data_IF_079311493532
#
_entry.id   IF_079311493532
#
_cell.length_a   1.000
_cell.length_b   1.000
_cell.length_c   1.000
_cell.angle_alpha   90.00
_cell.angle_beta   90.00
_cell.angle_gamma   90.00
#
_symmetry.space_group_name_H-M   'P 1'
#
loop_
_entity.id
_entity.type
_entity.pdbx_description
1 polymer ?
#
# COMPACT_ATOMS: atom_id res chain seq x y z
N UNK A 1 46.72 -32.68 -41.27
CA UNK A 1 47.87 -33.49 -40.65
C UNK A 1 47.96 -33.94 -39.21
N UNK A 2 48.63 -35.19 -38.83
CA UNK A 2 48.92 -35.45 -37.57
C UNK A 2 47.54 -35.36 -36.30
N UNK A 3 46.67 -36.46 -36.31
CA UNK A 3 46.99 -37.67 -35.86
C UNK A 3 47.98 -38.11 -34.84
N UNK A 4 47.17 -38.64 -33.58
CA UNK A 4 47.89 -39.49 -32.68
C UNK A 4 46.91 -39.44 -31.51
N UNK A 5 46.49 -40.87 -31.27
CA UNK A 5 46.26 -42.00 -30.77
C UNK A 5 47.11 -42.22 -29.75
N UNK A 6 46.25 -42.86 -28.55
CA UNK A 6 46.48 -44.06 -28.01
C UNK A 6 46.93 -44.08 -26.21
N UNK A 7 46.28 -44.41 -25.81
CA UNK A 7 46.78 -45.90 -25.52
C UNK A 7 45.54 -46.37 -24.22
N UNK A 8 44.93 -48.07 -24.20
CA UNK A 8 44.20 -48.47 -23.06
C UNK A 8 45.43 -49.31 -22.54
N UNK A 9 45.23 -49.11 -20.93
CA UNK A 9 45.74 -50.56 -20.45
C UNK A 9 44.80 -51.66 -19.47
N UNK A 10 44.12 -52.24 -19.97
CA UNK A 10 43.62 -53.29 -19.30
C UNK A 10 44.71 -54.02 -18.08
N UNK A 11 44.45 -54.03 -16.99
CA UNK A 11 45.04 -55.29 -15.76
C UNK A 11 43.88 -55.83 -15.73
N UNK A 12 44.20 -57.18 -15.83
CA UNK A 12 43.57 -58.16 -15.08
C UNK A 12 43.87 -58.98 -13.63
N UNK A 13 43.86 -59.05 -12.71
CA UNK A 13 44.44 -59.80 -11.48
C UNK A 13 43.09 -60.85 -11.15
N UNK A 14 43.22 -61.74 -11.53
CA UNK A 14 42.72 -62.99 -10.81
C UNK A 14 42.97 -63.00 -9.38
N UNK A 15 42.33 -63.26 -8.49
CA UNK A 15 42.43 -64.09 -7.38
C UNK A 15 41.06 -64.66 -6.71
N UNK A 16 40.90 -66.06 -6.21
CA UNK A 16 40.58 -66.79 -5.23
C UNK A 16 39.56 -66.37 -4.01
N UNK A 17 38.15 -67.30 -4.72
CA UNK A 17 37.46 -67.21 -2.88
C UNK A 17 37.90 -67.15 -1.94
N UNK A 18 36.46 -66.80 -1.00
CA UNK A 18 36.43 -67.41 -0.02
C UNK A 18 34.88 -67.17 0.61
N UNK A 19 33.62 -68.15 0.67
CA UNK A 19 32.83 -68.21 0.76
C UNK A 19 32.09 -67.74 2.30
N UNK A 20 31.92 -66.63 2.60
CA UNK A 20 30.88 -66.52 3.67
C UNK A 20 29.54 -65.98 3.28
N UNK A 21 28.80 -67.22 3.97
CA UNK A 21 27.17 -66.45 4.39
C UNK A 21 27.26 -65.86 5.59
N UNK A 22 26.17 -64.57 5.25
CA UNK A 22 25.63 -63.54 5.78
C UNK A 22 24.02 -63.61 5.55
N UNK A 23 23.76 -64.22 5.85
CA UNK A 23 21.90 -64.13 6.18
C UNK A 23 21.13 -62.46 6.39
N UNK A 24 20.73 -62.19 6.10
CA UNK A 24 19.67 -61.47 6.61
C UNK A 24 20.15 -60.12 7.83
N UNK A 25 20.51 -59.24 7.15
CA UNK A 25 20.18 -58.17 8.10
C UNK A 25 20.28 -56.47 6.81
N UNK A 26 20.69 -56.72 5.61
CA UNK A 26 20.21 -55.52 4.53
C UNK A 26 19.27 -55.22 3.86
N UNK A 27 18.28 -55.95 4.41
CA UNK A 27 16.54 -55.79 4.01
C UNK A 27 15.88 -55.03 5.15
N UNK A 28 16.60 -54.41 5.88
CA UNK A 28 15.21 -53.44 7.26
C UNK A 28 15.68 -51.69 6.87
N UNK A 29 16.49 -51.63 6.66
CA UNK A 29 16.89 -50.19 6.48
C UNK A 29 16.70 -49.15 5.14
N UNK A 30 15.68 -49.76 3.94
CA UNK A 30 14.99 -49.59 3.21
C UNK A 30 13.23 -48.79 3.15
N UNK A 31 12.80 -49.47 4.20
CA UNK A 31 11.95 -48.86 4.56
C UNK A 31 11.12 -48.13 5.27
N UNK A 32 11.65 -46.90 6.41
CA UNK A 32 11.81 -46.28 7.18
C UNK A 32 11.60 -44.69 6.64
N UNK A 33 11.93 -44.43 5.63
CA UNK A 33 11.59 -43.60 4.70
C UNK A 33 9.87 -43.85 4.40
N UNK A 34 9.09 -43.53 5.02
CA UNK A 34 7.56 -43.07 5.18
C UNK A 34 7.97 -41.51 5.27
N UNK A 35 7.67 -41.50 3.73
CA UNK A 35 7.25 -39.78 3.21
C UNK A 35 6.01 -39.60 4.31
N UNK A 36 6.45 -38.73 5.10
CA UNK A 36 5.21 -38.45 5.85
C UNK A 36 4.61 -37.47 4.86
N UNK A 37 4.09 -37.76 3.92
CA UNK A 37 3.00 -37.20 3.23
C UNK A 37 1.86 -36.57 4.46
N UNK A 38 2.43 -35.87 5.10
CA UNK A 38 1.57 -34.85 6.20
C UNK A 38 0.86 -33.79 4.96
N UNK A 39 0.58 -33.91 4.00
CA UNK A 39 -0.32 -32.90 2.84
C UNK A 39 -1.17 -32.14 3.77
N UNK A 40 -0.34 -31.10 4.16
CA UNK A 40 -1.34 -29.63 4.91
C UNK A 40 -2.67 -29.55 4.22
N UNK A 41 -3.44 -30.15 5.01
CA UNK A 41 -5.07 -29.37 4.47
C UNK A 41 -5.12 -28.34 4.34
N UNK A 42 -4.86 -27.95 2.86
CA UNK A 42 -4.98 -25.95 2.46
C UNK A 42 -6.55 -25.82 3.08
N UNK A 43 -6.18 -25.06 3.52
CA UNK A 43 -8.03 -23.80 3.84
C UNK A 43 -7.85 -22.88 3.09
N UNK A 44 -8.84 -22.68 1.95
CA UNK A 44 -8.94 -21.78 0.90
C UNK A 44 -9.09 -20.66 1.36
N UNK A 45 -9.04 -19.30 0.78
CA UNK A 45 -9.40 -17.89 1.30
C UNK A 45 -11.15 -17.93 1.00
N UNK A 46 -11.61 -17.63 2.01
CA UNK A 46 -12.64 -16.81 2.11
C UNK A 46 -13.27 -16.63 0.35
N UNK A 47 -14.50 -16.58 -0.28
CA UNK A 47 -14.76 -15.86 -1.31
C UNK A 47 -15.79 -15.38 -1.07
N UNK A 48 -15.47 -13.98 -2.05
CA UNK A 48 -16.63 -12.87 -2.06
C UNK A 48 -17.19 -13.34 -3.38
N UNK A 49 -18.75 -13.43 -3.71
CA UNK A 49 -19.15 -13.72 -4.65
C UNK A 49 -20.51 -12.07 -4.89
N UNK A 50 -20.31 -11.70 -6.11
CA UNK A 50 -20.89 -10.31 -6.90
C UNK A 50 -21.77 -10.63 -7.76
N UNK A 51 -23.15 -10.22 -7.51
CA UNK A 51 -24.36 -10.48 -8.73
C UNK A 51 -24.81 -9.59 -8.93
N UNK A 52 -24.31 -8.50 -10.03
CA UNK A 52 -25.24 -7.48 -10.26
C UNK A 52 -25.89 -8.05 -11.03
N UNK A 53 -27.30 -6.76 -10.78
CA UNK A 53 -28.63 -6.76 -10.81
C UNK A 53 -28.56 -7.05 -12.53
N UNK A 54 -29.27 -8.40 -13.27
CA UNK A 54 -29.27 -8.86 -14.51
C UNK A 54 -28.20 -9.30 -15.17
N UNK A 55 -26.87 -9.28 -14.25
CA UNK A 55 -25.45 -9.51 -15.08
C UNK A 55 -24.75 -8.25 -15.44
N UNK A 56 -25.35 -6.74 -15.82
CA UNK A 56 -24.71 -5.51 -15.91
C UNK A 56 -23.69 -5.60 -15.51
N UNK A 57 -22.80 -5.73 -16.27
CA UNK A 57 -21.19 -4.85 -16.47
C UNK A 57 -21.27 -3.80 -15.41
N UNK A 58 -20.36 -3.92 -14.66
CA UNK A 58 -19.32 -2.93 -13.47
C UNK A 58 -18.94 -1.83 -14.20
N UNK A 59 -19.31 -0.22 -14.19
CA UNK A 59 -18.61 1.18 -14.70
C UNK A 59 -18.25 1.83 -13.58
N UNK A 60 -17.43 2.77 -14.44
CA UNK A 60 -16.85 3.32 -13.59
C UNK A 60 -17.69 4.24 -12.77
N UNK A 61 -18.73 4.94 -12.91
CA UNK A 61 -19.56 5.90 -12.63
C UNK A 61 -21.11 6.36 -13.21
N UNK A 62 -22.33 5.67 -12.84
CA UNK A 62 -22.71 5.77 -11.45
C UNK A 62 -22.46 4.31 -10.76
N UNK A 63 -22.35 4.19 -9.49
CA UNK A 63 -22.63 2.99 -9.02
C UNK A 63 -24.15 2.22 -9.48
N UNK A 64 -23.89 0.63 -9.45
CA UNK A 64 -24.91 -0.32 -9.85
C UNK A 64 -25.46 -0.79 -8.68
N UNK A 65 -26.61 -1.34 -8.80
CA UNK A 65 -27.06 -2.29 -7.29
C UNK A 65 -26.42 -3.65 -8.02
N UNK A 66 -25.86 -4.25 -6.66
CA UNK A 66 -25.66 -6.27 -6.89
C UNK A 66 -25.78 -6.61 -5.61
N UNK A 67 -25.73 -7.74 -5.39
CA UNK A 67 -25.72 -8.81 -3.86
C UNK A 67 -24.62 -9.35 -4.04
N UNK A 68 -24.11 -8.83 -2.64
CA UNK A 68 -22.79 -9.54 -1.66
C UNK A 68 -22.55 -10.50 -1.39
N UNK A 69 -22.05 -11.90 -1.35
CA UNK A 69 -22.35 -12.54 -0.85
C UNK A 69 -20.65 -12.92 -0.07
N UNK A 70 -20.04 -13.09 0.96
CA UNK A 70 -19.06 -13.96 1.16
C UNK A 70 -19.43 -15.50 1.65
N UNK A 71 -18.62 -16.26 1.27
CA UNK A 71 -18.69 -17.78 1.19
C UNK A 71 -17.62 -18.36 2.02
N UNK A 72 -17.20 -19.43 2.85
CA UNK A 72 -15.96 -20.55 3.57
C UNK A 72 -16.27 -21.71 2.80
N UNK A 73 -15.83 -22.28 1.77
CA UNK A 73 -16.19 -23.50 0.93
C UNK A 73 -17.67 -22.84 0.20
N UNK A 74 -18.67 -23.69 0.61
CA UNK A 74 -19.72 -24.16 0.25
C UNK A 74 -20.86 -23.09 1.07
N UNK A 75 -20.07 -22.68 2.11
CA UNK A 75 -20.93 -22.29 3.16
C UNK A 75 -21.44 -20.36 3.25
N UNK A 76 -22.42 -20.37 3.06
CA UNK A 76 -22.17 -18.77 2.63
C UNK A 76 -22.46 -18.08 4.19
N UNK A 77 -21.55 -16.99 4.87
CA UNK A 77 -21.04 -16.45 5.74
C UNK A 77 -22.28 -15.64 6.21
N UNK A 78 -22.19 -14.31 5.23
CA UNK A 78 -22.75 -12.94 5.07
C UNK A 78 -23.37 -12.83 3.96
N UNK A 79 -24.27 -11.60 3.88
CA UNK A 79 -24.78 -11.08 2.48
C UNK A 79 -25.68 -9.69 2.78
N UNK A 80 -25.23 -8.95 1.37
CA UNK A 80 -25.64 -7.69 1.61
C UNK A 80 -26.05 -7.12 0.66
N UNK A 81 -27.13 -6.34 0.37
CA UNK A 81 -27.47 -5.67 -1.24
C UNK A 81 -26.13 -4.29 -1.06
N UNK A 82 -25.60 -3.99 -2.29
CA UNK A 82 -24.95 -3.08 -2.54
C UNK A 82 -24.74 -2.32 -3.33
N UNK A 83 -24.31 -1.15 -3.60
CA UNK A 83 -24.08 0.18 -4.94
C UNK A 83 -22.52 -0.39 -5.25
N UNK A 84 -21.95 -0.64 -6.64
CA UNK A 84 -21.26 -0.96 -6.88
C UNK A 84 -20.22 -0.35 -8.18
N UNK A 85 -18.97 -0.11 -7.85
CA UNK A 85 -18.27 0.87 -9.38
C UNK A 85 -17.02 0.49 -9.50
N UNK A 86 -16.65 0.42 -10.96
CA UNK A 86 -14.95 0.23 -10.89
C UNK A 86 -14.28 2.18 -10.13
N UNK A 87 -13.09 1.47 -9.85
CA UNK A 87 -12.44 2.53 -9.28
C UNK A 87 -10.95 2.75 -9.71
N UNK A 88 -10.46 4.05 -9.24
CA UNK A 88 -9.03 3.95 -9.56
C UNK A 88 -9.03 5.14 -10.88
N UNK A 89 -7.59 5.55 -10.84
CA UNK A 89 -7.32 6.48 -12.24
C UNK A 89 -6.42 5.60 -12.97
N UNK A 90 -4.92 5.25 -12.83
CA UNK A 90 -4.11 4.86 -14.10
C UNK A 90 -4.16 3.30 -13.74
N UNK A 91 -4.90 2.79 -12.45
CA UNK A 91 -5.23 1.59 -12.56
C UNK A 91 -6.17 1.13 -13.12
N UNK A 92 -7.08 1.56 -13.60
CA UNK A 92 -8.56 1.25 -14.62
C UNK A 92 -7.57 0.68 -15.78
N UNK A 93 -6.23 1.07 -16.36
CA UNK A 93 -6.13 0.95 -17.77
C UNK A 93 -5.95 -0.89 -17.68
N UNK A 94 -5.39 -1.69 -16.41
CA UNK A 94 -5.22 -2.76 -16.11
C UNK A 94 -6.84 -3.67 -15.99
N UNK A 95 -6.70 -4.97 -16.87
CA UNK A 95 -7.60 -5.99 -16.93
C UNK A 95 -7.85 -6.43 -15.42
N UNK A 96 -7.35 -6.32 -14.38
CA UNK A 96 -7.47 -6.77 -13.31
C UNK A 96 -8.15 -5.34 -12.22
N UNK A 97 -9.34 -5.03 -12.67
CA UNK A 97 -10.42 -3.79 -11.54
C UNK A 97 -10.51 -4.10 -10.57
N UNK A 98 -10.34 -2.72 -9.96
CA UNK A 98 -10.07 -2.52 -8.21
C UNK A 98 -12.36 -1.92 -8.53
N UNK A 99 -12.51 -2.27 -7.08
CA UNK A 99 -13.76 -1.85 -7.25
C UNK A 99 -13.98 -0.99 -5.52
N UNK A 100 -14.79 0.01 -6.03
CA UNK A 100 -15.55 0.35 -4.51
C UNK A 100 -16.89 0.04 -4.61
N UNK A 101 -17.26 -0.27 -3.31
CA UNK A 101 -18.57 -0.24 -3.35
C UNK A 101 -19.23 0.09 -2.09
N UNK A 102 -20.49 0.51 -1.79
CA UNK A 102 -21.24 0.87 -0.26
C UNK A 102 -22.30 0.22 -0.28
N UNK A 103 -22.53 -0.49 1.26
CA UNK A 103 -23.86 -1.79 1.58
C UNK A 103 -25.18 -1.03 1.69
N UNK A 104 -26.13 -1.48 1.45
CA UNK A 104 -27.37 -0.79 0.88
C UNK A 104 -28.61 -0.84 1.90
N UNK A 105 -29.63 -0.38 2.25
CA UNK A 105 -31.01 -1.10 2.49
C UNK A 105 -31.80 -1.67 1.64
N UNK A 106 -32.59 -2.68 1.84
CA UNK A 106 -33.56 -2.95 1.01
C UNK A 106 -34.38 -1.13 -0.07
N UNK A 107 -33.79 -0.40 -0.06
CA UNK A 107 -34.42 1.30 -0.84
C UNK A 107 -33.59 1.64 -1.32
N UNK A 108 -32.12 0.80 -1.37
CA UNK A 108 -31.14 1.35 -1.63
C UNK A 108 -30.34 2.53 -1.30
N UNK A 109 -30.84 3.16 -0.06
CA UNK A 109 -30.17 3.95 0.21
C UNK A 109 -28.95 3.37 1.21
N UNK A 110 -27.91 4.16 1.69
CA UNK A 110 -26.38 3.61 2.50
C UNK A 110 -26.92 3.28 3.91
N UNK A 111 -26.04 2.02 4.40
CA UNK A 111 -26.05 1.09 5.69
C UNK A 111 -25.42 0.65 6.47
N UNK A 112 -24.97 1.42 7.15
CA UNK A 112 -23.40 0.76 7.83
C UNK A 112 -24.05 -0.36 8.52
N UNK A 113 -22.81 -1.73 8.16
CA UNK A 113 -22.98 -2.83 8.67
C UNK A 113 -21.26 -3.13 9.09
N UNK A 114 -21.14 -4.28 9.81
CA UNK A 114 -19.96 -4.76 10.36
C UNK A 114 -19.83 -5.71 9.55
N UNK A 115 -19.42 -5.50 8.34
CA UNK A 115 -18.92 -6.27 6.75
C UNK A 115 -17.33 -7.08 7.51
N UNK A 116 -17.53 -8.78 6.79
CA UNK A 116 -16.75 -9.39 7.47
C UNK A 116 -15.75 -9.41 8.64
N UNK A 117 -16.49 -8.69 10.01
CA UNK A 117 -15.73 -8.60 11.30
C UNK A 117 -15.21 -7.37 11.11
N UNK A 118 -15.17 -6.39 10.25
CA UNK A 118 -14.73 -4.89 10.44
C UNK A 118 -15.72 -4.51 11.22
N UNK A 119 -15.77 -3.19 11.93
CA UNK A 119 -16.34 -2.23 12.55
C UNK A 119 -17.65 -1.59 11.38
N UNK A 120 -18.55 -1.45 12.10
CA UNK A 120 -19.39 -0.79 10.63
C UNK A 120 -18.99 0.24 10.09
N UNK A 121 -20.11 -0.06 8.97
CA UNK A 121 -19.17 1.99 8.00
C UNK A 121 -20.01 1.32 6.70
N UNK A 122 -20.45 1.75 5.65
CA UNK A 122 -21.00 2.01 4.43
C UNK A 122 -20.32 1.38 3.16
N UNK A 123 -19.05 2.09 3.35
CA UNK A 123 -17.67 2.00 1.97
C UNK A 123 -16.87 1.21 2.42
N UNK A 124 -16.36 0.54 1.20
CA UNK A 124 -15.48 -0.43 1.03
C UNK A 124 -14.58 -0.73 -0.30
N UNK A 125 -14.14 -1.08 0.01
CA UNK A 125 -12.50 -1.64 -1.34
C UNK A 125 -12.35 -2.95 -1.94
N UNK A 126 -12.96 -3.21 -2.79
CA UNK A 126 -12.01 -4.65 -3.74
C UNK A 126 -10.74 -4.28 -4.28
N UNK A 127 -9.92 -3.90 -3.58
CA UNK A 127 -8.35 -3.72 -4.24
C UNK A 127 -8.24 -5.28 -4.95
N UNK A 128 -7.56 -4.82 -6.49
CA UNK A 128 -7.21 -6.16 -7.23
C UNK A 128 -5.91 -5.56 -7.75
N UNK A 129 -4.81 -6.39 -6.64
CA UNK A 129 -3.20 -6.54 -7.63
C UNK A 129 -2.98 -6.94 -8.37
N UNK A 130 -2.67 -6.08 -9.40
CA UNK A 130 -1.89 -6.22 -10.76
C UNK A 130 -0.78 -6.16 -11.24
N UNK A 131 -0.28 -5.02 -11.01
CA UNK A 131 1.30 -4.72 -11.12
C UNK A 131 1.90 -4.87 -9.60
N UNK A 132 1.30 -5.13 -8.66
CA UNK A 132 2.31 -6.00 -7.76
C UNK A 132 1.84 -6.97 -8.06
N UNK A 133 3.02 -7.94 -8.04
CA UNK A 133 3.10 -9.67 -8.41
C UNK A 133 3.58 -10.24 -7.38
N UNK A 134 3.95 -9.48 -5.91
CA UNK A 134 3.99 -9.80 -4.84
C UNK A 134 2.57 -10.11 -4.25
N UNK A 135 1.68 -9.90 -4.65
CA UNK A 135 0.39 -9.12 -4.34
C UNK A 135 0.28 -8.89 -2.91
N UNK A 136 1.46 -8.42 -1.72
CA UNK A 136 0.99 -8.22 -0.41
C UNK A 136 1.57 -6.88 -0.20
N UNK A 137 2.15 -5.63 -1.22
CA UNK A 137 2.78 -4.37 -1.06
C UNK A 137 1.90 -3.52 -0.09
N UNK A 138 1.00 -3.30 -0.73
CA UNK A 138 -0.07 -2.31 0.33
C UNK A 138 -0.50 -2.98 1.65
N UNK A 139 -1.03 -4.49 1.54
CA UNK A 139 -1.19 -4.73 2.58
C UNK A 139 0.28 -4.41 3.87
N UNK A 140 0.81 -4.90 3.02
CA UNK A 140 2.43 -4.72 4.43
C UNK A 140 2.65 -3.47 4.66
N UNK A 141 2.59 -1.71 4.02
CA UNK A 141 2.88 -0.92 4.54
C UNK A 141 1.86 -0.99 5.42
N UNK A 142 0.39 -1.18 5.38
CA UNK A 142 -0.58 -1.13 6.13
C UNK A 142 -0.98 -1.26 7.07
N UNK A 143 -0.18 -2.82 7.37
CA UNK A 143 0.15 -3.09 8.66
C UNK A 143 1.57 -2.57 9.72
N UNK A 144 2.43 -2.41 9.08
CA UNK A 144 3.29 -1.82 9.19
C UNK A 144 3.15 0.24 10.01
N UNK A 145 2.07 0.29 9.22
CA UNK A 145 1.58 1.77 9.92
C UNK A 145 0.88 1.45 10.94
N UNK A 146 -0.31 0.57 11.30
CA UNK A 146 -0.79 0.46 12.49
C UNK A 146 0.20 0.24 13.65
N UNK A 147 1.21 -0.99 13.03
CA UNK A 147 1.83 -1.46 13.96
C UNK A 147 2.66 0.47 15.13
N UNK A 148 3.16 0.84 14.28
CA UNK A 148 3.84 2.33 14.88
C UNK A 148 2.68 3.19 14.76
N UNK A 149 1.85 2.26 15.55
CA UNK A 149 0.46 3.42 16.01
C UNK A 149 0.05 4.56 15.55
N UNK A 150 -0.05 4.31 13.91
CA UNK A 150 -1.00 5.48 12.96
C UNK A 150 -1.92 4.54 11.88
N UNK A 151 -2.79 4.67 12.47
CA UNK A 151 -4.10 4.19 11.70
C UNK A 151 -3.64 4.26 10.00
N UNK A 152 -4.16 2.78 9.72
CA UNK A 152 -4.26 2.91 8.19
C UNK A 152 -5.40 1.78 7.42
N UNK A 153 -5.45 1.42 6.65
CA UNK A 153 -7.01 0.83 6.51
C UNK A 153 -6.61 -0.70 6.73
N UNK A 154 -7.72 -1.34 7.09
CA UNK A 154 -7.99 -2.75 7.48
C UNK A 154 -7.54 -3.32 6.30
N UNK A 155 -7.03 -4.59 6.10
CA UNK A 155 -7.03 -5.24 4.99
C UNK A 155 -6.91 -6.93 4.79
N UNK A 156 -7.94 -7.91 4.48
CA UNK A 156 -7.99 -9.06 4.33
C UNK A 156 -8.21 -9.94 3.13
N UNK A 157 -7.36 -10.72 2.54
CA UNK A 157 -7.42 -11.33 2.02
C UNK A 157 -8.79 -12.44 1.39
N UNK A 158 -9.31 -12.27 0.16
CA UNK A 158 -10.11 -13.07 -0.39
C UNK A 158 -9.84 -13.45 -1.65
N UNK A 159 -10.73 -14.25 -2.05
CA UNK A 159 -10.92 -14.65 -3.78
C UNK A 159 -12.30 -13.87 -4.35
N UNK A 160 -12.42 -13.54 -5.16
CA UNK A 160 -13.36 -12.73 -5.76
C UNK A 160 -13.99 -13.73 -7.30
N UNK A 161 -15.53 -13.75 -7.08
CA UNK A 161 -16.16 -13.96 -8.35
C UNK A 161 -17.57 -12.86 -8.57
N UNK A 162 -17.23 -12.15 -9.97
CA UNK A 162 -18.76 -11.21 -10.46
C UNK A 162 -19.17 -12.16 -11.56
N UNK A 163 -20.24 -12.32 -11.23
CA UNK A 163 -21.70 -12.90 -12.27
C UNK A 163 -20.56 -14.10 -12.39
N UNK A 164 -20.10 -15.08 -11.68
CA UNK A 164 -19.86 -16.45 -11.76
C UNK A 164 -18.74 -16.46 -12.29
N UNK A 165 -17.81 -15.34 -12.73
CA UNK A 165 -16.62 -15.15 -13.47
C UNK A 165 -15.51 -14.99 -11.91
N UNK A 166 -14.72 -16.10 -12.09
CA UNK A 166 -12.96 -16.21 -11.25
C UNK A 166 -12.44 -14.59 -11.66
N UNK A 167 -12.04 -14.31 -10.54
CA UNK A 167 -11.45 -13.12 -10.67
C UNK A 167 -9.69 -13.23 -10.05
N UNK A 168 -9.52 -14.09 -9.50
CA UNK A 168 -8.45 -14.03 -8.12
C UNK A 168 -8.90 -13.53 -7.18
N UNK A 169 -7.43 -13.54 -6.42
CA UNK A 169 -7.13 -12.59 -5.27
C UNK A 169 -7.89 -11.59 -5.41
N UNK A 170 -8.40 -10.85 -3.96
CA UNK A 170 -8.48 -9.05 -3.62
C UNK A 170 -8.14 -8.68 -2.68
N UNK A 171 -8.16 -7.96 -2.24
CA UNK A 171 -8.24 -7.11 -1.20
C UNK A 171 -9.27 -6.60 -0.22
N UNK A 172 -10.27 -7.25 0.30
CA UNK A 172 -11.01 -5.90 1.18
C UNK A 172 -10.37 -5.47 2.07
N UNK A 173 -10.82 -3.81 1.95
CA UNK A 173 -10.03 -2.71 2.43
C UNK A 173 -11.25 -1.38 2.86
N UNK A 174 -10.67 -1.04 3.67
CA UNK A 174 -11.45 0.03 3.80
C UNK A 174 -11.18 1.11 3.45
N UNK A 175 -12.46 1.90 3.27
CA UNK A 175 -12.17 3.35 2.32
C UNK A 175 -11.74 4.23 3.53
N UNK A 176 -10.52 5.32 2.94
CA UNK A 176 -10.45 6.39 3.99
C UNK A 176 -11.39 7.41 4.14
N UNK A 177 -12.09 7.55 5.12
CA UNK A 177 -13.33 8.07 5.76
C UNK A 177 -13.34 8.74 7.19
N UNK A 178 -13.72 9.41 7.24
CA UNK A 178 -14.12 10.33 8.64
C UNK A 178 -15.11 9.62 9.51
N UNK A 179 -14.36 8.81 10.75
CA UNK A 179 -15.50 7.34 11.36
C UNK A 179 -14.49 7.81 12.35
N UNK A 180 -15.03 7.13 13.65
CA UNK A 180 -14.10 6.47 14.99
C UNK A 180 -13.56 5.65 14.80
N UNK A 181 -13.28 4.94 14.09
CA UNK A 181 -12.27 3.45 13.66
C UNK A 181 -11.37 3.68 12.58
N UNK A 182 -11.79 4.88 11.66
CA UNK A 182 -10.73 5.10 10.62
C UNK A 182 -10.17 6.36 11.15
N UNK A 183 -10.43 7.36 10.03
CA UNK A 183 -9.56 8.87 10.65
C UNK A 183 -10.74 9.44 11.61
N UNK A 184 -10.61 9.43 12.87
CA UNK A 184 -11.02 9.54 13.92
C UNK A 184 -11.21 11.17 14.21
N UNK A 185 -12.08 12.60 14.00
CA UNK A 185 -11.79 13.16 13.37
C UNK A 185 -13.51 13.55 14.00
N UNK A 186 -13.73 14.84 14.37
CA UNK A 186 -14.87 15.30 14.61
C UNK A 186 -15.62 15.80 13.41
N UNK A 187 -17.13 15.25 13.53
CA UNK A 187 -17.65 15.89 12.23
C UNK A 187 -17.60 17.28 12.38
N UNK A 188 -17.79 17.40 11.03
CA UNK A 188 -17.34 19.05 10.43
C UNK A 188 -18.91 19.82 11.04
N UNK A 189 -18.74 20.96 11.32
CA UNK A 189 -19.96 21.66 11.81
C UNK A 189 -19.92 23.16 11.66
N UNK A 190 -20.79 24.02 11.60
CA UNK A 190 -21.04 25.38 10.93
C UNK A 190 -20.83 26.07 12.24
N UNK A 191 -21.71 25.61 13.17
CA UNK A 191 -21.11 26.97 14.46
C UNK A 191 -19.11 26.97 15.22
N UNK A 192 -18.51 25.51 14.92
CA UNK A 192 -17.25 25.46 15.02
C UNK A 192 -16.49 24.49 13.78
N UNK A 193 -16.02 25.55 12.85
CA UNK A 193 -15.51 25.60 11.76
C UNK A 193 -14.01 25.22 12.04
N UNK A 194 -13.33 24.97 13.04
CA UNK A 194 -12.29 25.05 13.61
C UNK A 194 -10.86 23.24 13.20
N UNK A 195 -12.18 22.96 12.44
CA UNK A 195 -11.69 21.19 12.00
C UNK A 195 -12.74 20.18 11.97
N UNK A 196 -12.25 18.89 11.69
CA UNK A 196 -13.49 17.82 11.12
C UNK A 196 -13.33 18.35 9.65
N UNK A 197 -11.44 17.81 9.28
CA UNK A 197 -11.43 18.19 7.80
C UNK A 197 -10.38 16.86 7.61
N UNK A 198 -10.67 16.45 6.65
CA UNK A 198 -10.06 15.59 5.17
C UNK A 198 -9.42 15.96 4.39
N UNK A 199 -8.25 16.71 3.47
CA UNK A 199 -7.60 17.11 2.58
C UNK A 199 -6.44 15.89 2.03
N UNK A 200 -6.46 15.80 0.63
CA UNK A 200 -5.16 15.26 0.53
C UNK A 200 -4.83 16.32 -0.80
N UNK A 201 -3.07 15.36 -0.97
CA UNK A 201 -2.75 16.29 -2.22
C UNK A 201 -3.10 15.00 -3.60
N UNK A 202 -3.38 15.36 -4.31
CA UNK A 202 -3.76 14.35 -5.83
C UNK A 202 -3.54 14.82 -6.82
N UNK A 203 -3.89 13.96 -8.00
CA UNK A 203 -4.57 14.50 -9.08
C UNK A 203 -5.45 15.08 -9.23
N UNK A 204 -5.72 15.97 -9.88
CA UNK A 204 -7.62 16.02 -10.30
C UNK A 204 -8.00 15.62 -11.44
N UNK A 205 -8.46 13.98 -11.26
CA UNK A 205 -8.49 13.05 -12.00
C UNK A 205 -10.42 12.51 -11.18
N UNK A 206 -11.21 12.29 -12.28
CA UNK A 206 -12.38 12.18 -12.20
C UNK A 206 -13.46 13.62 -11.48
N UNK A 207 -14.31 13.43 -12.11
CA UNK A 207 -15.76 15.06 -11.80
C UNK A 207 -15.14 16.00 -13.23
N UNK A 208 -14.98 15.59 -14.05
CA UNK A 208 -14.54 16.16 -15.21
C UNK A 208 -13.65 17.19 -15.61
N UNK A 209 -12.35 16.68 -14.79
CA UNK A 209 -10.94 16.82 -15.46
C UNK A 209 -10.31 18.35 -15.54
N UNK A 210 -11.22 19.04 -14.78
CA UNK A 210 -10.43 20.49 -14.59
C UNK A 210 -10.63 21.28 -13.21
N UNK A 211 -9.32 21.59 -13.09
CA UNK A 211 -9.46 22.20 -11.55
C UNK A 211 -10.60 23.35 -11.58
N UNK A 212 -11.04 23.04 -10.71
CA UNK A 212 -12.31 23.97 -10.04
C UNK A 212 -12.16 24.46 -8.75
N UNK A 213 -12.23 25.93 -8.29
CA UNK A 213 -12.19 26.24 -7.08
C UNK A 213 -13.30 25.41 -5.84
N UNK A 214 -14.18 24.65 -6.45
CA UNK A 214 -15.34 23.32 -5.87
C UNK A 214 -14.31 22.54 -5.37
N UNK A 215 -13.92 21.74 -5.89
CA UNK A 215 -13.73 20.64 -5.84
C UNK A 215 -11.69 20.77 -5.06
N UNK A 216 -10.77 21.52 -5.20
CA UNK A 216 -9.62 21.49 -4.70
C UNK A 216 -9.26 22.97 -4.62
N UNK A 217 -7.79 23.46 -4.50
CA UNK A 217 -7.70 24.77 -4.15
C UNK A 217 -5.62 24.53 -4.36
N UNK A 218 -4.52 25.19 -4.63
CA UNK A 218 -3.50 25.52 -4.80
C UNK A 218 -2.47 26.00 -3.60
N UNK A 219 -1.56 25.46 -3.46
CA UNK A 219 -0.67 25.81 -2.52
C UNK A 219 -0.32 27.12 -3.57
N UNK A 220 0.41 28.34 -2.59
CA UNK A 220 0.61 29.14 -3.09
C UNK A 220 2.36 29.14 -3.82
N UNK A 221 2.86 28.28 -3.06
CA UNK A 221 4.73 28.38 -3.35
C UNK A 221 4.84 27.27 -4.37
N UNK A 222 5.80 27.49 -4.81
CA UNK A 222 6.77 26.41 -5.89
C UNK A 222 7.46 25.87 -4.97
N UNK A 223 7.81 24.74 -5.55
CA UNK A 223 8.86 23.56 -5.22
C UNK A 223 10.01 24.21 -4.20
N UNK A 224 10.46 25.50 -4.23
CA UNK A 224 11.52 25.88 -4.28
C UNK A 224 11.00 26.43 -2.74
N UNK A 225 10.15 27.11 -2.07
CA UNK A 225 9.55 27.63 -1.03
C UNK A 225 9.31 29.00 -1.67
N UNK A 226 8.96 29.33 -2.63
CA UNK A 226 8.95 30.90 -3.27
C UNK A 226 7.28 31.01 -3.63
N UNK A 227 6.87 32.02 -2.94
CA UNK A 227 5.01 32.60 -2.62
C UNK A 227 5.25 33.02 -4.53
N UNK A 228 4.48 32.09 -5.65
CA UNK A 228 4.50 32.55 -7.19
C UNK A 228 3.83 31.39 -7.86
N UNK A 229 4.22 31.79 -8.95
CA UNK A 229 2.50 31.35 -10.27
C UNK A 229 3.13 29.76 -10.62
N UNK A 230 3.80 29.17 -10.40
CA UNK A 230 4.37 27.87 -10.73
C UNK A 230 3.52 27.09 -9.98
N UNK A 231 2.15 26.48 -9.55
CA UNK A 231 1.59 25.94 -9.13
C UNK A 231 0.93 24.24 -9.01
N UNK A 232 2.32 23.79 -8.21
CA UNK A 232 2.16 22.37 -8.63
C UNK A 232 1.23 21.43 -7.73
N UNK A 233 1.29 21.66 -6.81
CA UNK A 233 0.51 20.73 -5.65
C UNK A 233 -1.05 21.61 -5.34
N UNK A 234 -1.83 20.46 -5.39
CA UNK A 234 -3.56 20.82 -5.30
C UNK A 234 -3.76 19.62 -3.95
N UNK A 235 -4.85 20.89 -3.09
CA UNK A 235 -5.07 20.29 -2.02
C UNK A 235 -6.66 19.87 -2.33
N UNK A 236 -7.20 18.62 -2.61
CA UNK A 236 -8.51 17.75 -3.08
C UNK A 236 -9.38 18.04 -1.38
N UNK A 237 -10.36 18.51 -1.65
CA UNK A 237 -11.43 18.60 -0.32
C UNK A 237 -11.98 16.64 0.01
N UNK A 238 -11.65 16.46 0.82
CA UNK A 238 -11.80 14.41 1.18
C UNK A 238 -13.25 14.55 2.02
N UNK A 239 -12.98 15.09 2.86
CA UNK A 239 -13.97 15.50 3.75
C UNK A 239 -14.18 16.99 4.69
N UNK A 240 -15.28 17.75 4.44
CA UNK A 240 -16.53 17.40 4.14
C UNK A 240 -15.83 17.26 2.55
N UNK A 241 -17.24 16.71 1.64
CA UNK A 241 -17.10 16.53 0.39
C UNK A 241 -17.60 17.78 -0.09
N UNK A 242 -17.11 18.16 -1.38
CA UNK A 242 -17.58 19.20 -2.17
C UNK A 242 -18.64 19.64 -2.63
N UNK A 243 -19.67 19.15 -2.18
CA UNK A 243 -21.02 19.42 -2.11
C UNK A 243 -21.73 19.38 -0.96
N UNK A 244 -21.31 19.11 0.42
CA UNK A 244 -21.27 19.32 1.84
C UNK A 244 -20.53 20.47 2.51
N UNK A 245 -19.15 20.97 1.80
CA UNK A 245 -18.58 21.89 2.51
C UNK A 245 -18.98 23.40 2.21
N UNK A 246 -18.72 24.23 3.31
CA UNK A 246 -19.57 25.80 3.10
C UNK A 246 -18.20 26.38 3.00
N UNK A 247 -18.49 27.81 1.97
CA UNK A 247 -17.38 28.93 1.84
C UNK A 247 -16.93 29.23 2.60
N UNK A 248 -17.36 29.33 3.84
CA UNK A 248 -16.45 29.55 5.30
C UNK A 248 -15.62 28.79 5.62
N UNK A 249 -16.39 27.36 5.33
CA UNK A 249 -15.55 26.11 5.98
C UNK A 249 -14.19 25.84 4.81
N UNK A 250 -14.46 26.27 3.59
CA UNK A 250 -13.34 26.29 3.02
C UNK A 250 -12.61 27.43 2.76
N UNK A 251 -12.97 28.83 3.04
CA UNK A 251 -11.66 29.90 3.40
C UNK A 251 -11.16 29.64 4.68
N UNK A 252 -11.64 28.86 5.63
CA UNK A 252 -10.89 28.50 6.55
C UNK A 252 -10.02 27.80 6.55
N UNK A 253 -9.78 26.00 5.78
CA UNK A 253 -9.05 25.19 5.53
C UNK A 253 -8.08 25.65 4.60
N UNK A 254 -8.56 26.61 3.58
CA UNK A 254 -7.55 27.09 2.94
C UNK A 254 -6.69 28.38 3.64
N UNK A 255 -7.44 29.16 4.38
CA UNK A 255 -6.51 29.70 5.27
C UNK A 255 -5.49 29.03 5.77
N UNK A 256 -5.93 27.99 6.53
CA UNK A 256 -4.78 27.16 7.78
C UNK A 256 -3.65 27.05 6.92
N UNK A 257 -4.24 26.15 5.44
CA UNK A 257 -2.78 25.69 4.74
C UNK A 257 -1.60 27.05 4.50
N UNK A 258 -2.68 28.15 3.84
CA UNK A 258 -1.39 29.35 3.61
C UNK A 258 -0.90 29.76 4.64
N UNK A 259 -1.31 29.75 5.63
CA UNK A 259 -0.51 30.20 7.13
C UNK A 259 0.27 29.28 7.08
N UNK A 260 0.14 28.11 7.20
CA UNK A 260 1.30 26.75 7.86
C UNK A 260 2.34 27.16 6.17
N UNK A 261 2.04 27.17 5.54
CA UNK A 261 3.25 27.42 3.86
C UNK A 261 3.78 28.66 4.84
N UNK A 262 3.46 29.70 5.04
CA UNK A 262 3.72 31.28 5.30
C UNK A 262 4.52 30.80 6.27
N UNK A 263 4.51 30.25 7.37
CA UNK A 263 4.88 29.93 8.42
C UNK A 263 6.66 28.97 8.42
N UNK A 264 6.26 27.97 7.58
CA UNK A 264 7.49 27.06 7.28
C UNK A 264 8.41 27.78 6.45
N UNK A 265 7.72 28.62 5.22
CA UNK A 265 8.46 29.12 4.31
C UNK A 265 9.53 30.37 5.37
N UNK A 266 8.91 31.10 6.09
CA UNK A 266 9.83 32.31 7.00
C UNK A 266 10.75 31.92 7.54
N UNK A 267 11.79 32.56 7.59
CA UNK A 267 13.10 32.84 8.07
C UNK A 267 13.18 32.20 9.58
N UNK A 268 11.89 32.61 10.25
CA UNK A 268 11.24 32.02 11.78
C UNK A 268 11.16 30.59 11.83
N UNK A 269 10.90 30.13 10.71
CA UNK A 269 9.63 28.77 10.74
C UNK A 269 10.12 27.58 11.58
N UNK A 270 11.25 27.74 11.91
CA UNK A 270 11.73 26.94 13.48
C UNK A 270 11.30 27.74 15.06
N UNK A 271 10.48 28.38 14.87
CA UNK A 271 10.14 29.37 16.01
C UNK A 271 8.97 28.49 16.70
N UNK A 272 8.81 27.98 17.88
CA UNK A 272 8.03 27.65 18.71
C UNK A 272 6.27 27.99 18.60
N UNK A 273 6.52 29.39 18.48
CA UNK A 273 5.46 30.50 18.44
C UNK A 273 4.76 30.52 17.11
N UNK A 274 5.70 31.07 15.81
CA UNK A 274 5.47 31.59 14.72
C UNK A 274 6.14 30.81 13.71
N UNK A 275 7.03 29.57 14.11
CA UNK A 275 6.50 28.92 12.90
C UNK A 275 5.83 27.62 12.97
N UNK A 276 6.38 26.64 12.13
CA UNK A 276 5.45 25.32 11.54
C UNK A 276 4.63 24.81 12.33
N UNK A 277 5.66 24.67 14.09
CA UNK A 277 5.30 24.23 15.01
C UNK A 277 3.86 24.03 15.58
N UNK A 278 3.37 25.50 15.24
CA UNK A 278 2.03 25.87 15.41
C UNK A 278 0.91 25.48 14.81
N UNK A 279 1.35 24.97 13.71
CA UNK A 279 0.50 24.54 12.69
C UNK A 279 0.27 22.73 12.40
N UNK A 280 1.19 22.21 12.55
CA UNK A 280 1.46 20.65 12.89
C UNK A 280 1.56 19.76 13.82
N UNK A 281 1.11 18.91 13.60
CA UNK A 281 1.14 17.66 14.41
C UNK A 281 2.72 16.65 14.35
N UNK A 282 3.94 17.43 14.66
CA UNK A 282 5.27 16.72 14.35
C UNK A 282 5.18 15.38 14.26
N UNK A 283 5.05 14.63 15.37
CA UNK A 283 5.14 13.20 15.47
C UNK A 283 4.31 12.39 14.26
N UNK A 284 3.32 13.50 13.87
CA UNK A 284 2.56 12.18 12.51
C UNK A 284 3.10 13.09 11.24
N UNK A 285 4.04 13.99 11.01
CA UNK A 285 5.26 14.32 10.16
C UNK A 285 5.68 13.42 9.86
N UNK A 286 6.57 13.21 10.77
CA UNK A 286 7.65 12.05 11.60
C UNK A 286 7.42 10.84 11.04
N UNK A 287 6.45 10.30 11.65
CA UNK A 287 5.78 8.98 11.14
C UNK A 287 5.25 8.60 9.76
N UNK A 288 4.79 9.95 8.88
CA UNK A 288 4.10 9.69 7.97
C UNK A 288 5.69 9.61 6.67
N UNK A 289 6.46 10.62 7.31
CA UNK A 289 8.10 10.48 7.14
C UNK A 289 8.68 9.10 6.67
N UNK A 290 8.65 8.57 7.69
CA UNK A 290 9.10 7.04 7.82
C UNK A 290 8.58 6.13 6.86
N UNK A 291 7.22 5.99 7.15
CA UNK A 291 6.61 4.70 6.35
C UNK A 291 6.64 5.29 5.26
N UNK A 292 6.96 6.48 4.51
CA UNK A 292 7.19 6.83 2.87
C UNK A 292 8.03 6.83 2.23
N UNK A 293 9.73 7.22 3.33
CA UNK A 293 11.11 6.71 3.06
C UNK A 293 11.48 5.09 3.09
N UNK A 294 11.15 4.08 4.57
CA UNK A 294 11.25 2.94 4.19
C UNK A 294 10.45 2.21 2.92
N UNK A 295 9.73 2.53 2.07
CA UNK A 295 9.10 1.78 0.61
C UNK A 295 9.69 2.90 -0.12
N UNK A 296 10.41 3.77 -0.49
CA UNK A 296 10.84 4.70 -1.57
C UNK A 296 9.36 4.90 -2.33
N UNK A 297 8.21 5.10 -1.32
CA UNK A 297 7.55 5.35 -3.12
C UNK A 297 7.29 6.45 -3.96
N UNK A 298 7.65 6.17 -5.07
CA UNK A 298 7.58 7.29 -6.09
C UNK A 298 6.51 7.90 -5.81
N UNK A 299 5.11 7.94 -5.41
CA UNK A 299 3.90 8.50 -5.16
C UNK A 299 4.31 9.49 -4.23
N UNK A 300 4.96 9.09 -3.00
CA UNK A 300 4.94 9.79 -1.57
C UNK A 300 4.56 11.26 -1.63
N UNK A 301 3.88 11.93 -0.92
CA UNK A 301 4.09 13.57 -0.12
C UNK A 301 3.18 14.04 -1.88
N UNK A 302 3.21 13.62 -2.87
CA UNK A 302 2.46 14.53 -4.26
C UNK A 302 1.23 13.53 -4.56
N UNK A 303 0.91 12.85 -4.19
CA UNK A 303 -0.12 11.77 -4.74
C UNK A 303 -0.76 11.31 -3.94
N UNK A 304 -2.11 10.87 -4.15
CA UNK A 304 -2.63 9.59 -2.53
C UNK A 304 -2.05 10.39 -1.29
N UNK A 305 -1.22 11.24 -0.69
CA UNK A 305 -1.15 11.84 -0.15
C UNK A 305 -2.50 12.57 0.70
N UNK A 306 -3.07 11.99 2.20
CA UNK A 306 -3.57 12.68 2.86
C UNK A 306 -3.45 13.19 4.04
N UNK A 307 -4.05 14.32 4.83
CA UNK A 307 -3.89 14.81 6.20
C UNK A 307 -5.29 15.31 6.32
N UNK A 308 -5.45 15.42 8.14
CA UNK A 308 -6.21 15.66 8.59
C UNK A 308 -6.58 16.74 9.67
N UNK A 309 -7.63 17.45 10.21
CA UNK A 309 -7.24 18.21 10.98
C UNK A 309 -8.71 18.10 11.82
N UNK A 310 -8.52 17.82 13.35
CA UNK A 310 -9.55 18.46 13.57
C UNK A 310 -9.96 19.29 14.73
N UNK A 311 -11.31 19.49 15.50
CA UNK A 311 -11.84 20.81 15.89
C UNK A 311 -10.15 21.46 16.98
N UNK A 312 -9.80 22.62 16.84
CA UNK A 312 -8.78 22.81 17.67
C UNK A 312 -7.49 22.55 18.11
N UNK A 313 -7.42 20.98 16.79
CA UNK A 313 -6.43 20.16 17.19
C UNK A 313 -4.89 21.07 15.71
N UNK A 314 -3.97 20.53 15.38
CA UNK A 314 -2.96 20.91 14.39
C UNK A 314 -3.16 19.54 13.66
N UNK A 315 -2.79 20.22 12.06
CA UNK A 315 -2.98 19.57 11.03
C UNK A 315 -2.10 18.20 11.22
N UNK A 316 -2.52 17.22 10.97
CA UNK A 316 -1.96 15.73 11.04
C UNK A 316 -1.65 14.71 9.51
N UNK A 317 -0.65 14.24 9.44
CA UNK A 317 -0.04 13.69 8.28
C UNK A 317 -0.55 11.83 8.32
N UNK A 318 -1.22 11.99 7.42
CA UNK A 318 -1.87 10.50 7.22
C UNK A 318 -3.60 10.77 7.04
N UNK A 319 -4.38 8.98 6.70
CA UNK A 319 -3.61 8.08 7.11
C UNK A 319 -2.34 7.49 5.50
N UNK A 320 -1.73 6.70 5.29
CA UNK A 320 -0.65 6.16 3.92
C UNK A 320 -2.07 5.99 2.69
N UNK A 321 -1.72 5.80 1.67
CA UNK A 321 -2.71 5.30 0.81
C UNK A 321 -1.68 5.18 -0.45
N UNK A 322 -1.97 4.05 -1.26
CA UNK A 322 -1.85 3.67 -2.43
C UNK A 322 -0.26 3.25 -2.14
N UNK A 323 0.25 2.15 -2.06
CA UNK A 323 2.13 1.49 -1.93
C UNK A 323 2.23 0.46 -3.19
N UNK A 324 0.96 0.55 -3.83
CA UNK A 324 1.52 -0.89 -4.64
C UNK A 324 2.53 -1.26 -5.97
N UNK A 325 3.44 0.58 -6.11
CA UNK A 325 4.36 0.86 -6.75
C UNK A 325 5.50 1.11 -6.52
N UNK A 326 5.39 1.50 -4.95
CA UNK A 326 6.72 1.31 -3.79
C UNK A 326 7.25 -0.11 -3.40
N UNK A 327 8.53 0.30 -2.48
CA UNK A 327 9.26 -1.41 -2.31
C UNK A 327 10.07 -1.98 -3.60
N UNK A 328 10.53 -0.92 -4.29
CA UNK A 328 11.34 -1.12 -5.45
C UNK A 328 10.77 -1.38 -7.08
N UNK A 329 9.45 -1.16 -6.78
CA UNK A 329 8.22 -1.81 -7.84
C UNK A 329 8.02 -1.30 -8.73
N UNK A 330 8.87 0.31 -8.79
CA UNK A 330 8.94 1.32 -9.61
C UNK A 330 10.05 1.47 -11.04
N UNK A 331 10.23 1.35 -12.19
CA UNK A 331 10.90 1.38 -13.25
C UNK A 331 11.25 2.95 -13.79
N UNK A 332 11.11 3.99 -12.73
CA UNK A 332 10.95 5.77 -13.19
C UNK A 332 11.30 6.36 -12.39
N UNK A 333 11.80 7.10 -12.18
CA UNK A 333 12.54 8.09 -11.17
C UNK A 333 12.80 7.15 -9.93
N UNK A 334 13.83 6.66 -10.21
CA UNK A 334 14.61 5.75 -9.20
C UNK A 334 13.90 5.31 -8.17
N UNK A 335 12.77 4.59 -8.49
CA UNK A 335 11.71 4.00 -7.42
C UNK A 335 12.53 2.49 -7.00
N UNK A 336 13.57 2.18 -8.22
CA UNK A 336 13.59 0.66 -8.28
C UNK A 336 14.65 0.60 -7.19
N UNK A 337 15.48 2.19 -6.85
CA UNK A 337 16.66 2.17 -5.63
C UNK A 337 16.07 2.25 -4.62
N UNK A 338 16.84 1.39 -3.65
CA UNK A 338 16.97 1.34 -2.15
C UNK A 338 17.44 2.39 -1.59
N UNK A 339 18.65 3.28 -2.43
CA UNK A 339 18.81 4.56 -2.00
C UNK A 339 18.10 5.85 -2.48
N UNK A 340 18.86 6.75 -1.83
CA UNK A 340 18.29 8.48 -2.23
C UNK A 340 16.58 8.70 -1.37
N UNK A 341 16.34 9.69 -0.92
CA UNK A 341 14.94 9.99 -0.71
C UNK A 341 13.72 10.33 -1.32
N UNK A 342 12.86 9.70 -1.25
CA UNK A 342 11.26 10.08 -1.68
C UNK A 342 11.06 11.40 -1.72
N UNK A 343 11.52 12.41 -0.52
CA UNK A 343 11.04 13.29 -0.85
C UNK A 343 11.92 14.23 -1.80
N UNK A 344 12.76 14.17 -1.91
CA UNK A 344 13.40 14.37 -3.20
C UNK A 344 13.21 13.97 -4.79
N UNK A 345 11.61 13.27 -4.57
CA UNK A 345 11.33 13.19 -6.10
C UNK A 345 11.61 14.39 -7.02
N UNK A 346 11.80 15.45 -6.69
CA UNK A 346 11.31 16.85 -7.46
C UNK A 346 12.74 16.90 -8.06
N UNK A 347 13.90 16.72 -7.81
CA UNK A 347 15.61 16.42 -8.19
C UNK A 347 15.18 15.18 -8.89
N UNK A 348 14.79 14.02 -8.75
CA UNK A 348 14.84 12.82 -9.49
C UNK A 348 14.25 12.65 -11.05
N UNK A 349 13.18 13.55 -10.57
CA UNK A 349 12.45 13.09 -11.65
C UNK A 349 12.09 15.04 -12.40
N UNK A 350 12.34 15.78 -12.54
CA UNK A 350 12.63 17.05 -12.62
C UNK A 350 11.38 17.56 -13.79
N UNK A 351 11.08 16.91 -14.50
CA UNK A 351 9.79 17.26 -15.60
C UNK A 351 8.47 16.55 -15.30
N UNK A 352 8.15 16.12 -13.93
CA UNK A 352 6.71 15.35 -13.38
C UNK A 352 5.93 17.20 -13.25
N UNK A 353 4.79 16.74 -13.23
CA UNK A 353 4.00 17.65 -13.18
C UNK A 353 3.65 18.04 -11.96
N UNK A 354 3.50 16.91 -10.78
CA UNK A 354 3.14 16.60 -9.48
C UNK A 354 4.36 16.66 -9.14
N UNK A 355 4.71 17.77 -8.16
CA UNK A 355 5.68 18.11 -7.32
C UNK A 355 5.37 17.45 -5.03
N UNK A 356 6.63 17.09 -5.14
CA UNK A 356 6.66 17.47 -3.04
C UNK A 356 6.29 18.47 -3.46
N UNK A 357 5.62 18.93 -2.07
CA UNK A 357 5.47 19.86 -1.47
C UNK A 357 6.99 20.78 -1.36
N UNK A 358 7.40 21.97 -1.00
CA UNK A 358 8.94 22.56 -0.44
C UNK A 358 8.69 21.86 1.58
N UNK A 359 7.81 22.10 2.06
CA UNK A 359 7.91 21.63 3.57
C UNK A 359 8.85 20.32 3.62
N UNK A 360 8.82 19.71 3.04
CA UNK A 360 9.95 18.42 3.60
C UNK A 360 11.62 18.50 3.42
N UNK A 361 11.51 19.69 2.47
CA UNK A 361 13.01 20.33 2.38
C UNK A 361 13.20 20.98 3.59
N UNK A 362 12.18 21.97 3.97
CA UNK A 362 12.42 22.77 4.94
C UNK A 362 12.14 22.07 6.05
N UNK A 363 11.70 21.21 6.83
CA UNK A 363 11.51 20.23 7.87
C UNK A 363 13.16 19.99 8.18
N UNK A 364 13.84 19.08 6.88
CA UNK A 364 14.48 18.97 6.69
C UNK A 364 16.34 19.55 7.39
N UNK A 365 16.07 21.13 7.72
CA UNK A 365 16.83 22.13 7.48
C UNK A 365 16.67 22.49 8.96
N UNK A 366 15.54 22.09 9.92
CA UNK A 366 15.48 22.20 11.47
C UNK A 366 16.04 20.98 11.87
N UNK A 367 17.10 21.30 12.67
CA UNK A 367 18.66 20.13 13.07
C UNK A 367 16.88 19.80 14.77
N UNK A 368 15.89 20.19 14.92
CA UNK A 368 15.50 19.51 16.29
C UNK A 368 14.08 18.60 15.54
N UNK A 369 13.67 18.92 14.06
CA UNK A 369 13.21 17.93 13.51
C UNK A 369 13.82 16.45 12.97
N UNK A 370 15.10 16.93 12.52
CA UNK A 370 15.72 15.63 12.11
C UNK A 370 16.11 14.96 13.42
N UNK A 371 16.87 15.62 14.61
CA UNK A 371 17.15 14.82 16.04
C UNK A 371 15.80 13.65 16.31
N UNK A 372 14.45 14.40 16.11
CA UNK A 372 13.44 13.88 16.68
C UNK A 372 12.90 12.76 15.67
N UNK A 373 13.25 12.85 14.26
CA UNK A 373 13.30 12.03 13.49
C UNK A 373 14.08 10.83 13.77
N UNK A 374 15.45 11.26 14.01
CA UNK A 374 16.50 10.19 14.43
C UNK A 374 16.06 9.32 15.42
N UNK A 375 15.32 9.84 16.53
CA UNK A 375 15.18 9.29 17.80
C UNK A 375 14.08 8.57 17.55
N UNK A 376 12.39 8.87 16.73
CA UNK A 376 11.95 7.74 16.11
C UNK A 376 11.98 7.03 15.84
N UNK A 377 13.39 7.03 14.75
CA UNK A 377 13.60 5.93 13.45
C UNK A 377 14.58 4.86 14.39
N UNK A 378 15.31 5.49 15.67
CA UNK A 378 16.10 4.43 16.13
C UNK A 378 15.06 3.66 16.97
N UNK A 379 14.43 4.27 17.61
CA UNK A 379 13.06 3.64 18.52
C UNK A 379 12.81 2.59 17.82
N UNK A 380 11.72 2.96 16.93
CA UNK A 380 10.92 1.95 15.66
C UNK A 380 12.10 0.65 15.21
N UNK A 381 13.24 0.84 14.87
CA UNK A 381 14.51 -0.17 14.59
C UNK A 381 14.68 -0.96 15.40
N UNK A 382 14.63 -0.63 16.95
CA UNK A 382 14.65 -1.95 17.75
C UNK A 382 13.62 -2.58 18.14
N UNK A 383 12.37 -1.86 17.72
CA UNK A 383 10.54 -2.97 17.99
C UNK A 383 10.09 -3.15 16.55
N UNK A 384 9.36 -2.18 16.37
CA UNK A 384 8.30 -2.11 15.46
C UNK A 384 8.74 -2.87 13.62
N UNK A 385 9.99 -1.67 13.63
CA UNK A 385 10.44 -1.68 12.22
C UNK A 385 11.93 -2.03 11.89
N UNK A 386 12.02 -3.92 12.78
CA UNK A 386 13.58 -4.47 13.06
C UNK A 386 12.75 -5.07 11.70
N UNK A 387 14.18 -5.55 11.38
CA UNK A 387 14.41 -6.64 10.12
C UNK A 387 13.26 -7.73 10.32
N UNK A 388 13.47 -8.41 11.57
CA UNK A 388 13.06 -9.15 12.04
C UNK A 388 11.53 -9.05 12.01
N UNK A 389 11.23 -8.20 12.43
CA UNK A 389 9.66 -7.75 12.34
C UNK A 389 9.23 -7.80 11.17
N UNK A 390 9.93 -6.73 10.12
CA UNK A 390 9.34 -6.62 9.23
C UNK A 390 9.19 -7.68 8.31
N UNK A 391 10.24 -8.88 8.23
CA UNK A 391 10.57 -10.01 7.34
C UNK A 391 9.29 -11.01 8.11
N UNK A 392 9.15 -10.86 9.26
CA UNK A 392 7.67 -11.79 9.86
C UNK A 392 6.51 -11.71 9.62
N UNK A 393 6.23 -10.67 9.28
CA UNK A 393 4.73 -9.53 8.75
C UNK A 393 4.98 -10.53 7.20
N UNK A 394 5.98 -10.07 6.44
CA UNK A 394 5.95 -10.85 5.28
C UNK A 394 5.98 -12.02 4.84
N UNK A 395 6.77 -12.93 5.39
CA UNK A 395 6.29 -14.38 5.91
C UNK A 395 5.25 -15.12 6.62
N UNK A 396 4.20 -14.10 7.16
CA UNK A 396 2.99 -14.62 7.20
C UNK A 396 2.06 -13.96 6.37
N UNK A 397 1.94 -12.78 5.61
CA UNK A 397 1.75 -12.67 4.38
C UNK A 397 1.63 -13.71 3.36
N UNK A 398 2.47 -14.38 3.20
CA UNK A 398 3.26 -15.07 1.87
C UNK A 398 2.64 -16.73 2.43
N UNK A 399 2.79 -16.67 3.70
CA UNK A 399 2.06 -18.28 3.89
C UNK A 399 0.95 -18.19 4.21
N UNK A 400 -0.28 -17.35 4.65
CA UNK A 400 -2.01 -16.82 3.81
C UNK A 400 -2.07 -17.19 2.68
N UNK A 401 -1.03 -16.72 1.62
CA UNK A 401 -1.42 -17.36 0.42
C UNK A 401 -0.87 -18.27 -0.15
N UNK A 402 0.03 -18.83 0.35
CA UNK A 402 0.64 -19.99 -0.05
C UNK A 402 -0.52 -21.31 0.96
N UNK A 403 -0.79 -21.28 1.95
CA UNK A 403 -1.33 -22.29 2.55
C UNK A 403 -2.92 -22.22 1.85
N UNK A 404 -3.41 -21.10 1.38
CA UNK A 404 -4.89 -21.10 0.90
C UNK A 404 -4.88 -21.25 -0.81
N UNK A 405 -3.74 -21.47 -1.36
CA UNK A 405 -3.44 -22.15 -3.16
C UNK A 405 -4.11 -20.68 -3.46
N UNK A 406 -3.94 -19.70 -3.07
CA UNK A 406 -4.36 -18.21 -3.95
C UNK A 406 -3.58 -18.06 -4.77
N UNK A 407 -2.64 -18.16 -4.72
CA UNK A 407 -1.13 -17.61 -5.70
C UNK A 407 -1.04 -18.28 -6.96
N UNK A 408 -1.42 -19.65 -6.52
CA UNK A 408 -1.33 -20.45 -8.05
C UNK A 408 -2.75 -19.83 -8.45
N UNK A 409 -3.89 -20.19 -7.77
CA UNK A 409 -5.05 -19.52 -8.24
C UNK A 409 -5.12 -18.20 -8.97
N UNK A 410 -4.67 -17.46 -8.34
CA UNK A 410 -4.21 -15.48 -8.85
C UNK A 410 -3.68 -15.81 -10.36
N UNK A 411 -2.39 -16.32 -10.21
CA UNK A 411 -1.69 -16.60 -11.33
C UNK A 411 -1.74 -16.67 -12.80
N UNK A 412 -3.51 -18.79 -12.09
CA UNK A 412 -3.50 -19.05 -13.33
C UNK A 412 -4.68 -18.93 -13.78
N UNK A 413 -5.73 -17.23 -13.30
CA UNK A 413 -6.51 -16.44 -13.76
C UNK A 413 -5.55 -15.57 -14.37
N UNK A 414 -4.54 -14.80 -14.17
CA UNK A 414 -3.48 -13.72 -14.70
C UNK A 414 -2.27 -13.96 -15.25
N UNK A 415 -2.12 -14.82 -16.12
CA UNK A 415 -0.88 -15.06 -16.53
C UNK A 415 0.30 -14.28 -16.65
N UNK A 416 0.86 -13.24 -16.12
CA UNK A 416 1.39 -12.17 -16.06
C UNK A 416 3.07 -12.28 -15.14
N UNK A 417 3.04 -13.62 -14.48
CA UNK A 417 4.24 -14.21 -14.40
C UNK A 417 5.35 -14.01 -15.32
N UNK A 418 6.73 -13.34 -15.39
CA UNK A 418 7.21 -13.35 -16.35
C UNK A 418 7.42 -12.28 -17.62
N UNK A 419 6.07 -11.67 -17.13
CA UNK A 419 6.01 -10.29 -17.88
C UNK A 419 5.96 -9.14 -17.78
N UNK A 420 6.34 -8.17 -18.54
CA UNK A 420 6.64 -6.48 -17.65
C UNK A 420 5.00 -5.99 -17.17
N UNK A 421 4.66 -5.51 -16.39
CA UNK A 421 3.60 -5.15 -16.06
C UNK A 421 3.94 -3.45 -15.85
N UNK A 422 3.71 -2.41 -16.54
CA UNK A 422 4.27 -1.45 -15.87
C UNK A 422 3.45 -0.92 -14.53
N UNK A 423 4.62 -0.07 -13.90
CA UNK A 423 5.78 -0.03 -13.92
C UNK A 423 6.96 -0.71 -13.35
N UNK A 424 6.56 -2.33 -13.17
CA UNK A 424 7.84 -3.40 -12.37
C UNK A 424 8.48 -3.30 -13.05
N UNK A 425 10.12 -2.89 -11.89
CA UNK A 425 11.25 -2.36 -11.89
C UNK A 425 11.60 -4.19 -12.18
N UNK A 426 11.00 -4.96 -11.36
CA UNK A 426 11.49 -6.66 -11.09
C UNK A 426 10.49 -7.32 -12.02
N UNK A 427 10.68 -8.02 -12.81
CA UNK A 427 9.79 -9.11 -13.27
C UNK A 427 10.68 -10.75 -13.08
N UNK A 428 9.81 -11.15 -12.12
CA UNK A 428 10.01 -12.81 -11.47
C UNK A 428 9.31 -13.49 -12.41
N UNK A 429 9.64 -14.56 -12.79
CA UNK A 429 8.92 -15.86 -13.44
C UNK A 429 8.42 -16.77 -12.89
N UNK A 430 8.59 -16.23 -11.18
CA UNK A 430 7.65 -17.02 -10.17
C UNK A 430 7.14 -15.98 -9.44
N UNK A 431 6.20 -16.36 -8.61
CA UNK A 431 6.11 -15.87 -7.11
C UNK A 431 6.97 -15.55 -6.25
N UNK A 432 7.46 -16.36 -5.94
CA UNK A 432 8.51 -16.75 -5.04
C UNK A 432 10.12 -16.40 -5.65
N UNK A 433 10.27 -15.53 -6.45
CA UNK A 433 11.12 -14.52 -7.29
C UNK A 433 10.78 -13.14 -6.70
N UNK A 434 9.13 -12.45 -6.76
CA UNK A 434 9.12 -11.34 -6.46
C UNK A 434 9.00 -11.13 -4.91
N UNK A 435 8.98 -12.39 -4.32
CA UNK A 435 8.82 -11.87 -2.84
C UNK A 435 10.63 -12.09 -2.51
N UNK A 436 11.34 -13.05 -3.02
CA UNK A 436 12.73 -12.52 -2.89
C UNK A 436 13.30 -11.20 -3.01
N UNK A 437 13.20 -10.82 -4.20
CA UNK A 437 13.33 -9.33 -4.80
C UNK A 437 12.58 -8.21 -3.28
N UNK A 438 11.56 -8.85 -3.14
CA UNK A 438 10.86 -7.69 -2.44
C UNK A 438 11.80 -7.64 -0.69
N UNK A 439 11.97 -8.58 -0.31
CA UNK A 439 13.07 -9.28 0.78
C UNK A 439 14.15 -8.47 0.92
N UNK A 440 14.62 -8.50 0.21
CA UNK A 440 16.08 -7.94 -0.41
C UNK A 440 16.12 -6.61 -0.75
N UNK A 441 15.11 -6.42 -1.81
CA UNK A 441 14.90 -4.52 -1.40
C UNK A 441 14.94 -3.97 -0.25
N UNK A 442 13.82 -4.96 0.68
CA UNK A 442 13.50 -4.11 2.30
C UNK A 442 14.85 -3.63 2.91
N UNK A 443 15.50 -4.97 2.75
CA UNK A 443 16.78 -5.21 3.60
C UNK A 443 18.13 -3.97 3.18
N UNK A 444 17.93 -3.75 1.72
CA UNK A 444 18.94 -2.31 0.76
C UNK A 444 18.76 -1.79 1.91
N UNK A 445 17.30 -1.38 1.68
CA UNK A 445 16.93 -0.03 2.17
C UNK A 445 16.86 0.76 3.70
N UNK A 446 15.96 -0.27 4.55
CA UNK A 446 16.63 -0.38 5.76
C UNK A 446 18.09 -0.05 6.00
N UNK A 447 19.19 -0.65 5.80
CA UNK A 447 20.65 -0.26 5.77
C UNK A 447 21.17 0.77 5.45
N UNK A 448 20.59 1.66 4.29
CA UNK A 448 20.70 2.47 4.00
C UNK A 448 20.39 3.50 4.90
N UNK A 449 19.20 3.36 4.99
CA UNK A 449 18.41 4.65 5.83
C UNK A 449 18.59 4.78 7.27
N UNK A 450 19.32 3.42 7.99
CA UNK A 450 19.87 3.56 9.07
C UNK A 450 21.19 4.24 9.25
N UNK A 451 22.50 4.10 8.08
CA UNK A 451 23.41 4.75 7.65
C UNK A 451 22.84 6.45 7.53
N UNK A 452 22.41 6.77 6.53
CA UNK A 452 21.65 8.24 6.20
C UNK A 452 20.99 9.03 7.62
N UNK A 453 20.23 8.28 8.49
CA UNK A 453 19.12 8.55 9.20
C UNK A 453 20.63 9.41 10.36
N UNK A 454 21.56 8.16 10.53
CA UNK A 454 22.51 8.05 11.79
C UNK A 454 23.25 9.10 11.33
N UNK A 455 23.00 10.40 10.60
CA UNK A 455 24.13 11.42 10.29
C UNK A 455 22.97 12.79 10.77
N UNK A 456 21.77 12.77 10.84
CA UNK A 456 21.07 13.93 11.41
C UNK A 456 21.60 13.96 12.65
#
# INVERSE_FOLDING_TARGET
>A
MRANFCLFIFILLFSCGQTYNTDNEETQFLNDFVEDDTTIEKTPLKTIKINTDAGREIVDEPKISAFFQIFQGENLIEEHNIGIEIRGSSSQYFPKKSYGFETWDEAGEDLDVSLAGYPEEEDWILYGPFSDKSLIRNVLIYRLSNLVGRYATKTSFYNLQINGVFLGLYVLMEKIKRDKNRVNISKNRSDDISGGYIIKIDKITGDGDTLNEKIAFMSEYTKDGIKGINKNVHFLYEYPKNRDISDEQKNYIQGYMRDFEDAIASENFTSESDGYKKYIDVDSFIDFFILNEITRNVDAYRISTFMHKDINEKLKMGPIWDFNIAFGNADYCEGGLTTGWAYKFNEACPADGMLVPFWWDRLMQDPNFTQALKERWTSLRLNELSNSSIMGIVDELVGELEDSDAITQNFGKWLILGTYIWPNNFVGNRHSEEITYLKEWIEGRLSWMDQEISKF
#
